data_IF_522351970204
#
_entry.id   IF_522351970204
#
_cell.length_a   1.000
_cell.length_b   1.000
_cell.length_c   1.000
_cell.angle_alpha   90.00
_cell.angle_beta   90.00
_cell.angle_gamma   90.00
#
_symmetry.space_group_name_H-M   'P 1'
#
loop_
_entity.id
_entity.type
_entity.pdbx_description
1 polymer ?
#
# COMPACT_ATOMS: atom_id res chain seq x y z
N UNK A 1 0.40 -3.77 13.77
CA UNK A 1 0.82 -5.13 12.88
C UNK A 1 1.14 -3.80 11.69
N UNK A 2 2.31 -4.43 11.62
CA UNK A 2 3.30 -3.43 9.93
C UNK A 2 2.01 -3.55 9.01
N UNK A 3 1.83 -2.44 8.13
CA UNK A 3 1.09 -2.74 6.50
C UNK A 3 2.06 -3.47 6.06
N UNK A 4 1.44 -3.93 5.02
CA UNK A 4 1.88 -4.68 4.19
C UNK A 4 1.67 -5.08 2.83
N UNK A 5 2.06 -4.76 1.95
CA UNK A 5 1.93 -4.91 0.53
C UNK A 5 2.77 -6.11 -0.43
N UNK A 6 1.54 -6.95 -0.65
CA UNK A 6 2.04 -8.03 -1.46
C UNK A 6 3.17 -7.94 -2.96
N UNK A 7 3.92 -8.26 -3.64
CA UNK A 7 4.17 -7.71 -5.13
C UNK A 7 3.93 -9.24 -5.85
N UNK A 8 3.25 -9.23 -6.27
CA UNK A 8 2.90 -9.98 -7.70
C UNK A 8 2.79 -10.40 -8.75
N UNK A 9 3.05 -11.03 -9.27
CA UNK A 9 2.96 -11.33 -11.57
C UNK A 9 4.01 -12.23 -11.92
N UNK A 10 3.53 -12.43 -12.65
CA UNK A 10 4.06 -13.95 -13.91
C UNK A 10 5.61 -13.69 -13.80
N UNK A 11 6.30 -15.20 -13.84
CA UNK A 11 7.74 -14.92 -14.14
C UNK A 11 8.54 -14.18 -15.24
N UNK A 12 9.24 -13.43 -15.11
CA UNK A 12 9.98 -13.09 -16.22
C UNK A 12 9.30 -11.34 -16.31
N UNK A 13 8.23 -10.72 -15.31
CA UNK A 13 7.73 -8.96 -15.59
C UNK A 13 8.20 -8.26 -14.92
N UNK A 14 9.51 -8.77 -14.50
CA UNK A 14 10.92 -7.49 -13.62
C UNK A 14 10.43 -7.49 -12.24
N UNK A 15 9.73 -8.76 -11.79
CA UNK A 15 9.07 -8.46 -10.05
C UNK A 15 9.82 -8.34 -9.38
N UNK A 16 11.53 -9.63 -9.45
CA UNK A 16 12.08 -9.79 -8.40
C UNK A 16 13.14 -8.24 -8.43
N UNK A 17 13.39 -7.78 -9.87
CA UNK A 17 14.77 -6.44 -9.98
C UNK A 17 13.79 -5.38 -9.31
N UNK A 18 12.58 -5.14 -9.44
CA UNK A 18 11.55 -4.16 -8.62
C UNK A 18 11.79 -4.26 -7.20
N UNK A 19 11.57 -6.08 -6.66
CA UNK A 19 11.69 -5.78 -5.32
C UNK A 19 13.45 -5.32 -4.53
N UNK A 20 14.21 -6.21 -5.51
CA UNK A 20 15.50 -5.73 -5.15
C UNK A 20 16.04 -4.36 -5.22
N UNK A 21 15.25 -3.53 -6.12
CA UNK A 21 15.67 -2.00 -5.84
C UNK A 21 15.11 -1.09 -4.69
N UNK A 22 13.64 -1.63 -4.25
CA UNK A 22 13.23 -1.56 -3.35
C UNK A 22 13.75 -1.54 -2.06
N UNK A 23 14.24 -3.24 -2.32
CA UNK A 23 15.09 -3.16 -0.76
C UNK A 23 16.84 -2.36 -0.75
N UNK A 24 17.09 -2.32 -1.97
CA UNK A 24 18.00 -1.54 -1.59
C UNK A 24 18.38 -0.17 -1.54
N UNK A 25 16.95 0.49 -2.11
CA UNK A 25 16.69 2.00 -1.71
C UNK A 25 16.69 1.98 0.23
N UNK A 26 16.79 0.97 1.04
CA UNK A 26 16.89 0.91 1.95
C UNK A 26 18.13 1.04 2.80
N UNK A 27 19.20 0.32 1.93
CA UNK A 27 20.89 0.93 1.91
C UNK A 27 21.16 2.18 1.96
N UNK A 28 20.54 2.62 1.03
CA UNK A 28 20.99 4.10 0.80
C UNK A 28 20.04 5.64 1.73
N UNK A 29 19.02 4.51 2.15
CA UNK A 29 18.71 5.53 3.75
C UNK A 29 19.08 5.31 4.91
N UNK A 30 20.59 4.54 4.68
CA UNK A 30 21.00 3.65 6.10
C UNK A 30 21.63 4.80 7.06
N UNK A 31 21.25 5.72 7.06
CA UNK A 31 21.60 6.13 9.11
C UNK A 31 20.86 5.90 10.00
N UNK A 32 19.19 4.83 9.62
CA UNK A 32 18.65 4.37 10.57
C UNK A 32 19.32 2.67 10.98
N UNK A 33 19.47 2.87 12.36
CA UNK A 33 19.49 1.39 12.95
C UNK A 33 18.05 0.71 12.85
N UNK A 34 17.85 -0.84 12.88
CA UNK A 34 17.26 -1.35 12.63
C UNK A 34 16.09 -2.07 11.76
N UNK A 35 16.74 -2.67 10.61
CA UNK A 35 16.38 -3.72 9.60
C UNK A 35 16.00 -4.19 9.93
N UNK A 36 15.27 -5.55 10.62
CA UNK A 36 15.83 -7.01 10.14
C UNK A 36 15.28 -7.30 8.61
N UNK A 37 15.96 -8.25 8.00
CA UNK A 37 15.90 -8.66 6.61
C UNK A 37 15.29 -10.25 6.82
N UNK A 38 13.84 -10.40 6.91
CA UNK A 38 13.26 -11.99 6.63
C UNK A 38 13.07 -11.98 5.24
N UNK A 39 13.93 -13.38 4.91
CA UNK A 39 13.58 -13.35 3.33
C UNK A 39 12.51 -13.12 2.50
N UNK A 40 12.24 -12.08 1.92
CA UNK A 40 11.47 -11.84 0.87
C UNK A 40 10.47 -11.03 1.17
N UNK A 41 10.50 -10.33 2.47
CA UNK A 41 9.95 -9.09 3.23
C UNK A 41 11.35 -7.92 3.06
N UNK A 42 10.62 -6.81 2.27
CA UNK A 42 11.86 -5.94 2.40
C UNK A 42 10.59 -4.70 3.65
N UNK A 43 10.95 -3.94 4.68
CA UNK A 43 10.67 -2.54 4.94
C UNK A 43 11.63 -1.41 4.68
N UNK A 44 10.70 -0.56 3.66
CA UNK A 44 11.21 0.43 2.87
C UNK A 44 10.49 1.73 3.60
N UNK A 45 11.40 2.88 3.68
CA UNK A 45 11.12 4.11 4.27
C UNK A 45 9.80 4.46 3.15
N UNK A 46 9.56 5.00 3.55
CA UNK A 46 8.19 6.07 2.91
C UNK A 46 8.62 7.58 2.38
N UNK A 47 9.51 8.18 1.24
CA UNK A 47 10.07 9.33 0.94
C UNK A 47 8.89 10.19 1.36
N UNK A 48 9.38 11.47 2.22
CA UNK A 48 8.40 12.45 2.63
C UNK A 48 9.48 13.67 3.01
N UNK A 49 9.20 14.74 1.96
CA UNK A 49 9.41 15.99 1.71
C UNK A 49 9.48 16.87 3.29
N UNK A 50 8.65 16.59 3.47
CA UNK A 50 7.79 17.21 5.11
C UNK A 50 8.82 17.11 6.38
N UNK A 51 9.44 15.71 6.52
CA UNK A 51 10.25 15.00 7.52
C UNK A 51 11.49 15.95 7.34
N UNK A 52 11.95 16.29 5.88
CA UNK A 52 12.89 16.36 5.62
C UNK A 52 13.31 18.11 6.00
N UNK A 53 12.29 18.81 5.54
CA UNK A 53 12.10 20.33 6.22
C UNK A 53 11.83 20.44 7.30
N UNK A 54 11.16 19.21 8.38
CA UNK A 54 11.06 19.28 9.80
C UNK A 54 12.49 19.57 10.48
N UNK A 55 13.39 18.18 9.38
CA UNK A 55 14.96 18.11 10.28
C UNK A 55 15.45 19.49 9.89
N UNK A 56 15.38 20.06 9.08
CA UNK A 56 16.16 21.32 8.76
C UNK A 56 15.82 22.35 9.58
N UNK A 57 14.29 22.48 10.13
CA UNK A 57 14.36 23.31 11.01
C UNK A 57 14.34 23.14 12.45
N UNK A 58 14.36 22.09 12.89
CA UNK A 58 14.30 21.77 14.54
C UNK A 58 15.41 21.49 14.48
N UNK A 59 16.54 21.03 13.62
CA UNK A 59 18.01 20.21 14.09
C UNK A 59 17.69 19.48 15.24
N UNK A 60 16.78 18.20 14.86
CA UNK A 60 16.94 17.13 16.09
C UNK A 60 18.13 16.16 16.57
N UNK A 61 17.79 15.57 17.77
CA UNK A 61 19.25 14.52 17.35
C UNK A 61 18.56 12.96 16.70
N UNK A 62 17.69 12.86 16.70
CA UNK A 62 16.83 11.73 16.17
C UNK A 62 16.07 11.92 14.71
N UNK A 63 16.18 11.01 13.80
CA UNK A 63 14.87 11.31 12.78
C UNK A 63 14.36 10.00 12.56
N UNK A 64 13.52 9.67 12.64
CA UNK A 64 12.32 8.27 12.36
C UNK A 64 11.52 8.90 11.40
N UNK A 65 11.52 8.37 9.91
CA UNK A 65 10.75 7.88 8.99
C UNK A 65 9.40 7.13 9.24
N UNK A 66 8.63 7.17 8.65
CA UNK A 66 7.43 6.16 8.38
C UNK A 66 7.89 4.92 7.33
N UNK A 67 7.76 3.70 7.73
CA UNK A 67 8.01 2.32 6.87
C UNK A 67 6.53 2.14 6.42
N UNK A 68 7.39 1.13 5.51
CA UNK A 68 5.86 0.29 4.60
C UNK A 68 6.84 -0.94 4.61
N UNK A 69 5.99 -2.13 4.68
CA UNK A 69 6.60 -3.50 4.57
C UNK A 69 5.90 -3.68 3.13
N UNK A 70 7.04 -4.45 2.25
CA UNK A 70 6.64 -4.94 0.73
C UNK A 70 7.35 -6.20 0.81
N UNK A 71 5.81 -7.33 0.32
CA UNK A 71 6.31 -8.65 0.45
C UNK A 71 6.46 -9.00 -0.81
N UNK A 72 7.75 -9.58 -1.62
CA UNK A 72 8.03 -10.31 -2.38
C UNK A 72 7.48 -12.10 -2.43
N UNK A 73 6.34 -12.38 -2.95
CA UNK A 73 5.06 -13.25 -2.88
C UNK A 73 5.92 -14.04 -4.16
N UNK A 74 6.35 -15.10 -3.88
CA UNK A 74 6.78 -15.97 -5.33
C UNK A 74 6.11 -16.24 -6.25
N UNK A 75 5.98 -15.90 -7.78
CA UNK A 75 5.33 -16.16 -9.31
C UNK A 75 4.20 -17.17 -8.71
N UNK A 76 3.03 -17.04 -9.36
CA UNK A 76 1.90 -17.51 -9.53
C UNK A 76 2.50 -18.60 -10.67
N UNK A 77 1.90 -20.08 -10.49
CA UNK A 77 2.03 -20.88 -11.52
C UNK A 77 -0.01 -21.00 -12.06
N UNK A 78 0.28 -21.26 -13.87
CA UNK A 78 -1.23 -21.36 -13.86
C UNK A 78 -2.00 -22.63 -12.96
N UNK A 79 -2.70 -22.89 -12.07
CA UNK A 79 -3.23 -24.08 -11.50
C UNK A 79 -3.00 -23.74 -10.02
N UNK A 80 -2.81 -22.78 -9.66
CA UNK A 80 -2.47 -22.58 -8.24
C UNK A 80 -3.56 -22.62 -6.90
N UNK A 81 -5.21 -22.80 -7.63
CA UNK A 81 -6.12 -22.45 -6.84
C UNK A 81 -6.50 -24.13 -6.79
N UNK A 82 -5.82 -25.11 -7.52
CA UNK A 82 -6.25 -26.35 -7.64
C UNK A 82 -5.54 -26.77 -6.67
N UNK A 83 -4.54 -27.10 -6.11
CA UNK A 83 -3.83 -27.07 -5.44
C UNK A 83 -3.29 -27.21 -4.25
N UNK A 84 -1.82 -28.25 -4.73
CA UNK A 84 -0.84 -28.93 -3.67
C UNK A 84 0.32 -28.03 -3.67
N UNK A 85 0.63 -28.44 -2.37
CA UNK A 85 2.39 -27.42 -2.28
C UNK A 85 1.76 -25.89 -2.07
N UNK A 86 3.09 -25.44 -3.27
CA UNK A 86 3.58 -23.95 -3.52
C UNK A 86 2.42 -22.76 -4.16
N UNK A 87 1.15 -23.36 -4.82
CA UNK A 87 0.33 -22.53 -5.23
C UNK A 87 -0.36 -22.03 -3.69
N UNK A 88 -0.99 -23.14 -2.79
CA UNK A 88 -1.80 -22.67 -1.31
C UNK A 88 -0.88 -21.63 -0.58
N UNK A 89 0.49 -21.99 -0.92
CA UNK A 89 1.25 -21.55 0.22
C UNK A 89 1.16 -19.55 -0.69
N UNK A 90 1.60 -19.70 -1.90
CA UNK A 90 1.79 -18.37 -2.56
C UNK A 90 -0.06 -17.57 -2.15
N UNK A 91 -1.36 -17.99 -2.35
CA UNK A 91 -2.38 -17.74 -1.86
C UNK A 91 -2.75 -17.52 -0.23
N UNK A 92 -1.64 -17.89 0.53
CA UNK A 92 -1.86 -18.07 1.77
C UNK A 92 -0.67 -16.25 1.75
N UNK A 93 0.24 -16.34 1.48
CA UNK A 93 1.08 -15.32 1.70
C UNK A 93 0.23 -13.86 0.88
N UNK A 94 -0.82 -13.81 -0.09
CA UNK A 94 -1.52 -12.62 -0.53
C UNK A 94 -2.69 -12.59 0.55
N UNK A 95 -3.19 -13.24 1.58
CA UNK A 95 -3.87 -13.21 2.36
C UNK A 95 -3.32 -12.62 3.16
N UNK A 96 -2.44 -12.71 3.97
CA UNK A 96 -1.44 -12.15 5.07
C UNK A 96 -1.26 -10.69 4.65
N UNK A 97 -1.51 -10.60 3.34
CA UNK A 97 -0.73 -8.97 2.65
C UNK A 97 -2.52 -7.82 3.43
N UNK A 98 -2.06 -6.47 3.16
CA UNK A 98 -3.38 -5.85 3.42
C UNK A 98 -3.66 -5.21 1.74
N UNK A 99 -2.72 -5.29 0.87
CA UNK A 99 -2.60 -4.72 -0.45
C UNK A 99 -2.13 -5.50 -1.40
N UNK A 100 -1.97 -5.38 -2.74
CA UNK A 100 -1.28 -6.07 -3.52
C UNK A 100 -0.59 -5.52 -5.07
N UNK A 101 0.22 -5.36 -4.71
CA UNK A 101 1.22 -4.88 -6.38
C UNK A 101 1.30 -5.86 -7.58
N UNK A 102 0.28 -5.47 -8.27
CA UNK A 102 0.33 -6.32 -9.61
C UNK A 102 1.12 -6.17 -10.69
N UNK A 103 2.66 -6.68 -10.79
CA UNK A 103 3.31 -6.44 -11.90
C UNK A 103 2.99 -7.21 -12.81
N UNK A 104 2.98 -5.91 -14.16
CA UNK A 104 2.28 -6.97 -15.36
C UNK A 104 3.75 -6.17 -16.18
N UNK A 105 4.33 -6.97 -17.64
CA UNK A 105 5.34 -7.09 -18.31
C UNK A 105 4.29 -6.08 -19.69
N UNK A 106 4.63 -4.72 -19.80
CA UNK A 106 4.94 -3.93 -20.74
C UNK A 106 5.66 -3.79 -21.59
N UNK A 107 6.65 -4.34 -21.85
CA UNK A 107 7.54 -4.08 -23.18
C UNK A 107 8.34 -5.56 -23.44
N UNK A 108 8.41 -5.05 -24.96
CA UNK A 108 9.18 -6.56 -25.56
C UNK A 108 10.69 -6.24 -25.44
N UNK A 109 11.48 -7.69 -25.39
CA UNK A 109 12.19 -8.02 -25.69
C UNK A 109 12.54 -9.65 -25.88
N UNK A 110 13.45 -9.69 -26.64
CA UNK A 110 13.67 -10.79 -26.89
C UNK A 110 14.53 -11.75 -26.36
N UNK A 111 15.48 -11.01 -25.26
CA UNK A 111 16.10 -11.48 -24.72
C UNK A 111 15.95 -12.34 -23.41
N UNK A 112 14.76 -11.72 -23.20
CA UNK A 112 13.43 -12.62 -21.64
C UNK A 112 12.38 -13.04 -22.34
N UNK A 113 12.40 -14.46 -22.02
CA UNK A 113 11.37 -15.20 -22.31
C UNK A 113 10.25 -14.66 -21.44
N UNK A 114 9.22 -14.59 -22.66
CA UNK A 114 7.55 -14.97 -22.07
C UNK A 114 7.42 -16.39 -21.68
N UNK A 115 6.31 -16.26 -20.70
CA UNK A 115 5.72 -17.99 -20.32
C UNK A 115 5.34 -18.68 -21.32
N UNK A 116 4.61 -17.68 -21.58
CA UNK A 116 3.25 -18.04 -22.90
C UNK A 116 3.93 -17.67 -24.36
N UNK A 117 5.00 -17.34 -24.02
CA UNK A 117 5.15 -17.27 -25.65
C UNK A 117 5.61 -15.75 -26.61
N UNK A 118 4.41 -14.69 -25.53
CA UNK A 118 4.35 -13.19 -26.15
C UNK A 118 3.88 -12.47 -25.56
N UNK A 119 3.99 -11.20 -25.32
CA UNK A 119 3.88 -9.97 -24.29
C UNK A 119 2.37 -10.02 -24.10
N UNK A 120 1.63 -10.11 -23.02
CA UNK A 120 0.20 -9.59 -23.24
C UNK A 120 -0.63 -9.20 -21.76
N UNK A 121 -0.08 -8.37 -21.60
CA UNK A 121 -0.65 -7.74 -20.32
C UNK A 121 -2.08 -7.95 -19.51
N UNK A 122 -2.73 -8.37 -20.61
CA UNK A 122 -4.33 -8.45 -19.90
C UNK A 122 -4.58 -9.53 -19.91
N UNK A 123 -3.50 -10.76 -20.95
CA UNK A 123 -4.01 -12.04 -20.43
C UNK A 123 -2.89 -12.36 -19.35
N UNK A 124 -1.99 -11.90 -18.40
CA UNK A 124 -1.20 -11.92 -17.46
C UNK A 124 -1.86 -11.64 -16.23
N UNK A 125 -2.71 -10.50 -16.58
CA UNK A 125 -3.60 -10.26 -15.33
C UNK A 125 -4.68 -11.07 -15.33
N UNK A 126 -5.37 -11.56 -16.52
CA UNK A 126 -6.66 -12.90 -16.33
C UNK A 126 -6.02 -13.75 -15.16
N UNK A 127 -4.74 -14.28 -16.03
CA UNK A 127 -4.52 -15.55 -15.13
C UNK A 127 -4.24 -15.65 -13.49
N UNK A 128 -4.03 -14.05 -13.46
CA UNK A 128 -3.80 -14.29 -11.62
C UNK A 128 -4.73 -13.86 -11.21
N UNK A 129 -6.25 -13.10 -12.24
CA UNK A 129 -7.48 -12.55 -11.42
C UNK A 129 -8.11 -14.06 -10.95
N UNK A 130 -7.65 -14.72 -12.16
CA UNK A 130 -8.68 -16.08 -12.19
C UNK A 130 -8.78 -16.97 -11.39
N UNK A 131 -7.00 -17.56 -10.77
CA UNK A 131 -6.70 -17.93 -9.77
C UNK A 131 -7.10 -17.40 -7.88
N UNK A 132 -6.97 -15.94 -8.09
CA UNK A 132 -7.56 -15.46 -6.74
C UNK A 132 -8.95 -15.76 -6.92
N UNK A 133 -9.45 -15.47 -7.71
CA UNK A 133 -11.53 -15.45 -7.71
C UNK A 133 -11.78 -16.94 -7.73
N UNK A 134 -11.41 -17.87 -7.87
CA UNK A 134 -11.40 -19.23 -7.78
C UNK A 134 -10.99 -19.64 -6.60
N UNK A 135 -10.29 -19.15 -5.80
CA UNK A 135 -10.08 -18.99 -4.07
C UNK A 135 -10.66 -18.23 -3.51
N UNK A 136 -11.06 -17.41 -4.03
CA UNK A 136 -12.21 -16.94 -3.29
C UNK A 136 -13.39 -17.72 -2.75
N UNK A 137 -14.10 -17.75 -4.22
CA UNK A 137 -15.17 -18.93 -5.17
C UNK A 137 -15.56 -20.09 -3.61
N UNK A 138 -14.25 -20.60 -3.51
CA UNK A 138 -14.09 -21.91 -2.72
C UNK A 138 -14.55 -21.65 -0.94
N UNK A 139 -13.97 -19.99 -0.87
CA UNK A 139 -14.14 -19.74 0.51
C UNK A 139 -15.51 -19.17 0.79
N UNK A 140 -16.09 -18.50 -0.10
CA UNK A 140 -17.38 -18.45 -0.07
C UNK A 140 -18.39 -19.47 0.34
N UNK A 141 -18.12 -20.51 -0.54
CA UNK A 141 -19.15 -21.68 -1.07
C UNK A 141 -18.83 -22.39 0.20
N UNK A 142 -18.26 -22.37 1.01
CA UNK A 142 -17.67 -23.14 2.32
C UNK A 142 -18.01 -22.35 3.38
N UNK A 143 -18.58 -20.93 3.54
CA UNK A 143 -19.05 -20.39 4.08
C UNK A 143 -20.98 -19.92 3.92
N UNK A 144 -21.12 -20.22 2.55
CA UNK A 144 -22.67 -20.17 2.42
C UNK A 144 -23.39 -21.69 2.73
N UNK A 145 -22.81 -23.11 2.77
CA UNK A 145 -23.24 -24.54 3.41
C UNK A 145 -23.32 -23.84 4.86
N UNK A 146 -22.29 -23.42 5.57
CA UNK A 146 -22.79 -23.10 6.53
C UNK A 146 -23.60 -22.45 7.42
N UNK A 147 -24.07 -20.85 6.80
CA UNK A 147 -25.24 -20.59 6.91
C UNK A 147 -26.46 -20.66 6.44
N UNK A 148 -26.28 -21.38 5.32
CA UNK A 148 -27.67 -21.42 4.46
C UNK A 148 -28.62 -22.26 4.96
N UNK A 149 -28.47 -23.54 6.04
CA UNK A 149 -29.43 -24.06 6.82
C UNK A 149 -30.02 -22.75 7.66
N UNK A 150 -29.42 -22.20 8.28
CA UNK A 150 -30.04 -21.32 9.43
C UNK A 150 -30.72 -20.07 8.81
N UNK A 151 -30.36 -19.40 7.73
CA UNK A 151 -30.51 -18.71 6.98
C UNK A 151 -32.22 -19.51 6.40
N UNK A 152 -32.34 -20.47 5.93
CA UNK A 152 -33.91 -20.89 5.27
C UNK A 152 -34.70 -21.26 6.18
N UNK A 153 -34.12 -21.69 7.57
CA UNK A 153 -35.13 -21.66 8.46
C UNK A 153 -35.65 -20.98 9.11
N UNK A 154 -35.24 -19.36 8.49
CA UNK A 154 -36.29 -18.25 9.16
C UNK A 154 -36.18 -17.30 10.88
N UNK A 155 -35.37 -17.64 11.15
CA UNK A 155 -35.46 -17.52 12.86
C UNK A 155 -33.78 -16.52 12.85
N UNK A 156 -32.92 -16.92 12.13
CA UNK A 156 -31.77 -16.00 12.00
C UNK A 156 -31.89 -14.67 11.41
N UNK A 157 -31.55 -13.62 11.55
CA UNK A 157 -31.63 -12.74 10.52
C UNK A 157 -30.48 -12.05 9.94
N UNK A 158 -29.43 -12.46 10.89
CA UNK A 158 -28.31 -12.41 11.28
C UNK A 158 -27.50 -13.24 9.76
N UNK A 159 -27.75 -14.74 9.48
CA UNK A 159 -27.76 -15.84 8.90
C UNK A 159 -28.02 -15.58 7.05
N UNK A 160 -29.53 -14.73 7.61
CA UNK A 160 -30.30 -14.55 6.33
C UNK A 160 -29.67 -13.29 5.48
N UNK A 161 -29.14 -12.50 6.01
CA UNK A 161 -28.25 -11.18 5.24
C UNK A 161 -26.97 -11.55 5.56
N UNK A 162 -25.97 -12.18 5.88
CA UNK A 162 -24.80 -13.19 5.61
C UNK A 162 -24.92 -13.56 4.00
N UNK A 163 -26.31 -14.97 4.08
CA UNK A 163 -26.52 -15.41 2.91
C UNK A 163 -26.74 -14.87 1.65
N UNK A 164 -27.21 -13.29 2.00
CA UNK A 164 -27.63 -13.15 0.88
C UNK A 164 -26.33 -12.39 0.17
N UNK A 165 -25.69 -11.62 1.15
CA UNK A 165 -24.03 -11.10 0.93
C UNK A 165 -23.60 -11.58 0.26
N UNK A 166 -23.20 -12.44 0.53
CA UNK A 166 -22.44 -13.98 0.03
C UNK A 166 -22.93 -14.51 -1.20
N UNK A 167 -24.20 -14.48 -1.40
CA UNK A 167 -24.44 -14.84 -2.75
C UNK A 167 -24.49 -13.97 -4.30
N UNK A 168 -24.98 -12.18 -3.70
CA UNK A 168 -24.63 -11.30 -4.06
C UNK A 168 -23.16 -11.37 -4.65
N UNK A 169 -21.76 -11.29 -3.57
CA UNK A 169 -20.39 -11.42 -4.14
C UNK A 169 -20.20 -12.60 -5.03
N UNK A 170 -20.26 -13.81 -4.51
CA UNK A 170 -20.38 -14.78 -5.35
C UNK A 170 -21.13 -14.63 -7.10
N UNK A 171 -21.97 -14.25 -7.05
CA UNK A 171 -22.76 -14.34 -8.72
C UNK A 171 -21.64 -12.87 -9.32
N UNK A 172 -20.90 -12.12 -8.34
CA UNK A 172 -20.09 -11.19 -8.91
C UNK A 172 -18.87 -12.32 -9.27
N UNK A 173 -18.18 -12.57 -8.70
CA UNK A 173 -17.14 -13.43 -8.81
C UNK A 173 -17.14 -14.54 -10.16
N UNK A 174 -18.15 -15.09 -10.22
CA UNK A 174 -18.36 -16.15 -10.96
C UNK A 174 -18.41 -15.06 -12.94
N UNK A 175 -18.98 -13.72 -12.63
CA UNK A 175 -18.63 -12.92 -13.72
C UNK A 175 -17.53 -12.75 -14.11
N UNK A 176 -16.33 -13.26 -13.64
CA UNK A 176 -14.77 -12.70 -13.77
C UNK A 176 -14.27 -11.32 -13.12
N UNK A 177 -15.55 -10.75 -12.38
CA UNK A 177 -15.36 -9.58 -11.67
C UNK A 177 -14.54 -9.82 -10.08
N UNK A 178 -13.83 -8.85 -9.51
CA UNK A 178 -12.87 -8.99 -8.45
C UNK A 178 -14.15 -8.47 -7.30
N UNK A 179 -13.94 -8.99 -5.91
CA UNK A 179 -14.94 -8.56 -4.57
C UNK A 179 -14.95 -7.15 -4.75
N UNK A 180 -14.12 -6.95 -4.38
CA UNK A 180 -13.48 -5.10 -4.01
C UNK A 180 -14.60 -4.40 -4.98
N UNK A 181 -15.05 -5.17 -6.16
CA UNK A 181 -16.10 -4.58 -6.80
C UNK A 181 -17.29 -4.71 -6.65
N UNK A 182 -17.64 -5.10 -6.21
CA UNK A 182 -18.97 -6.54 -5.93
C UNK A 182 -20.07 -5.08 -5.05
N UNK A 183 -21.23 -5.26 -5.94
CA UNK A 183 -22.24 -4.40 -5.56
C UNK A 183 -23.20 -4.12 -4.19
N UNK A 184 -22.15 -4.31 -2.77
CA UNK A 184 -22.67 -4.49 -1.72
C UNK A 184 -22.72 -3.33 -1.39
N UNK A 185 -23.45 -2.91 -0.35
CA UNK A 185 -23.37 -1.48 0.72
C UNK A 185 -22.04 -1.57 1.84
N UNK A 186 -21.38 -0.68 2.09
CA UNK A 186 -20.24 -0.06 3.08
C UNK A 186 -20.67 -1.36 4.39
N UNK A 187 -21.72 -0.74 4.66
CA UNK A 187 -22.23 -1.61 5.92
C UNK A 187 -22.09 -3.07 6.25
N UNK A 188 -22.66 -3.55 4.73
CA UNK A 188 -22.67 -4.93 4.57
C UNK A 188 -21.40 -5.99 4.43
N UNK A 189 -19.98 -4.97 4.36
CA UNK A 189 -18.72 -5.59 4.06
C UNK A 189 -18.17 -6.48 5.16
N UNK A 190 -18.81 -6.07 6.53
CA UNK A 190 -18.96 -7.06 7.72
C UNK A 190 -19.30 -8.39 7.59
N UNK A 191 -20.56 -8.56 6.62
CA UNK A 191 -20.58 -10.58 6.52
C UNK A 191 -19.37 -10.94 5.36
N UNK A 192 -18.77 -10.42 5.57
CA UNK A 192 -17.88 -11.01 4.40
C UNK A 192 -16.13 -10.70 4.78
N UNK A 193 -16.01 -9.90 6.03
CA UNK A 193 -14.60 -9.67 6.19
C UNK A 193 -14.09 -10.84 6.82
N UNK A 194 -14.33 -11.91 7.70
CA UNK A 194 -13.53 -12.98 8.19
C UNK A 194 -13.55 -13.66 7.21
N UNK A 195 -13.53 -13.76 5.92
CA UNK A 195 -13.02 -14.58 5.01
C UNK A 195 -11.78 -14.09 4.50
N UNK A 196 -11.16 -13.06 4.46
CA UNK A 196 -9.97 -12.10 4.26
C UNK A 196 -10.27 -12.24 2.53
N UNK A 197 -11.08 -12.35 1.69
CA UNK A 197 -10.82 -12.61 -0.03
C UNK A 197 -9.87 -11.93 -0.65
N UNK A 198 -9.32 -12.62 -1.40
CA UNK A 198 -8.49 -12.11 -1.97
C UNK A 198 -8.41 -10.86 -3.00
N UNK A 199 -9.60 -10.74 -3.54
CA UNK A 199 -9.61 -10.00 -5.13
C UNK A 199 -10.79 -8.83 -4.02
N UNK A 200 -10.70 -8.97 -2.73
CA UNK A 200 -11.51 -7.66 -2.23
C UNK A 200 -10.33 -7.05 -1.53
N UNK A 201 -9.23 -7.07 -1.82
CA UNK A 201 -8.34 -6.63 -1.56
C UNK A 201 -7.95 -5.14 -2.32
N UNK A 202 -7.29 -4.08 -2.20
CA UNK A 202 -6.56 -2.88 -2.86
C UNK A 202 -5.50 -3.53 -3.85
N UNK A 203 -5.75 -2.82 -4.84
CA UNK A 203 -4.54 -3.59 -6.14
C UNK A 203 -4.12 -2.10 -6.85
N UNK A 204 -2.76 -2.03 -6.93
CA UNK A 204 -2.12 -1.25 -8.03
C UNK A 204 -1.25 -2.17 -9.00
N UNK A 205 -1.62 -1.96 -10.38
CA UNK A 205 -1.41 -2.43 -11.64
C UNK A 205 0.12 -1.31 -11.48
N UNK A 206 1.33 -2.25 -11.68
CA UNK A 206 2.58 -1.48 -11.90
C UNK A 206 3.14 -1.90 -13.41
N UNK A 207 3.03 -1.05 -15.00
CA UNK A 207 2.78 -1.52 -15.59
C UNK A 207 4.75 -1.35 -15.67
N UNK A 208 5.43 -2.51 -15.98
CA UNK A 208 7.04 -2.11 -16.27
C UNK A 208 7.16 -2.58 -17.77
N UNK A 209 7.75 -1.14 -17.78
CA UNK A 209 7.66 -0.75 -19.29
C UNK A 209 9.48 -0.88 -19.54
N UNK A 210 9.72 -0.61 -21.19
CA UNK A 210 10.93 -0.06 -21.27
C UNK A 210 11.51 1.50 -21.25
N UNK A 211 12.34 2.33 -21.42
CA UNK A 211 13.21 2.82 -21.16
C UNK A 211 12.29 4.18 -21.91
N UNK A 212 12.01 3.84 -22.88
CA UNK A 212 11.78 4.61 -23.99
C UNK A 212 10.10 5.26 -23.66
N UNK A 213 9.46 4.14 -22.78
CA UNK A 213 8.03 4.40 -22.35
C UNK A 213 8.17 4.79 -21.01
N UNK A 214 8.67 5.25 -20.53
CA UNK A 214 9.02 5.54 -18.87
C UNK A 214 7.84 6.48 -18.65
N UNK A 215 8.22 8.08 -18.90
CA UNK A 215 7.69 9.01 -19.18
C UNK A 215 5.99 8.97 -19.62
N UNK A 216 5.77 8.53 -20.92
CA UNK A 216 4.48 8.69 -21.40
C UNK A 216 3.62 7.20 -21.62
N UNK A 217 4.11 6.10 -21.23
CA UNK A 217 3.77 4.59 -21.66
C UNK A 217 3.88 4.30 -22.92
N UNK A 218 3.01 3.48 -22.89
CA UNK A 218 2.91 2.78 -24.24
C UNK A 218 1.57 1.96 -24.29
N UNK A 219 1.26 1.61 -25.72
CA UNK A 219 -0.18 0.32 -25.97
C UNK A 219 0.01 0.01 -25.15
N UNK A 220 0.67 -0.80 -24.62
CA UNK A 220 0.17 -2.13 -23.65
C UNK A 220 -0.16 -1.38 -22.48
N UNK A 221 0.17 -0.37 -21.91
CA UNK A 221 -0.15 0.31 -20.87
C UNK A 221 -1.56 1.64 -20.70
N UNK A 222 -1.99 1.91 -22.06
CA UNK A 222 -3.23 1.91 -22.87
C UNK A 222 -4.37 0.93 -22.67
N UNK A 223 -4.35 -0.29 -23.15
CA UNK A 223 -4.74 -1.38 -22.78
C UNK A 223 -5.38 -1.91 -21.38
N UNK A 224 -4.14 -1.78 -20.37
CA UNK A 224 -4.02 -2.10 -19.46
C UNK A 224 -4.88 -0.93 -18.37
N UNK A 225 -5.31 0.78 -18.40
CA UNK A 225 -5.66 1.74 -18.24
C UNK A 225 -7.37 1.04 -18.59
N UNK A 226 -7.55 0.89 -19.88
CA UNK A 226 -9.05 0.67 -20.10
C UNK A 226 -10.14 -0.47 -19.13
N UNK A 227 -8.74 -1.71 -19.47
CA UNK A 227 -9.06 -2.85 -18.89
C UNK A 227 -10.04 -2.83 -17.32
N UNK A 228 -8.67 -2.17 -16.65
CA UNK A 228 -9.12 -1.60 -15.06
C UNK A 228 -10.00 -0.51 -14.78
N UNK A 229 -10.41 0.57 -15.40
CA UNK A 229 -11.02 1.75 -15.59
C UNK A 229 -12.27 1.66 -14.27
N UNK A 230 -13.32 0.54 -14.28
CA UNK A 230 -14.00 0.10 -13.54
C UNK A 230 -13.74 -1.36 -12.46
N UNK A 231 -12.21 -0.86 -12.23
CA UNK A 231 -11.76 -1.87 -11.16
C UNK A 231 -11.95 -1.26 -9.60
N UNK A 232 -11.61 0.36 -9.79
CA UNK A 232 -11.68 0.45 -8.62
C UNK A 232 -9.97 0.44 -8.34
N UNK A 233 -9.02 0.15 -9.38
CA UNK A 233 -7.44 0.26 -8.92
C UNK A 233 -6.43 1.25 -9.66
N UNK A 234 -5.61 1.53 -8.79
CA UNK A 234 -4.30 2.14 -9.62
C UNK A 234 -3.52 1.34 -10.70
N UNK A 235 -2.84 2.62 -11.41
CA UNK A 235 -2.18 2.34 -12.58
C UNK A 235 -0.91 2.60 -12.31
N UNK A 236 0.53 2.35 -12.43
CA UNK A 236 1.51 2.88 -12.17
C UNK A 236 2.39 2.58 -13.86
N UNK A 237 3.13 3.37 -14.23
CA UNK A 237 4.29 2.99 -15.32
C UNK A 237 5.58 2.59 -14.19
N UNK A 238 6.46 2.30 -14.75
CA UNK A 238 8.10 1.78 -14.25
C UNK A 238 8.74 1.29 -15.05
N UNK A 239 9.90 1.62 -15.14
CA UNK A 239 11.03 0.99 -15.57
C UNK A 239 11.75 0.07 -14.70
N UNK A 240 11.76 -1.39 -14.32
CA UNK A 240 12.16 -2.01 -13.61
C UNK A 240 14.34 -1.80 -13.98
N UNK A 241 14.31 -1.55 -15.16
CA UNK A 241 15.87 -1.50 -15.77
C UNK A 241 16.57 -0.19 -15.48
N UNK A 242 15.68 0.94 -15.55
CA UNK A 242 15.70 2.39 -15.12
C UNK A 242 16.32 1.89 -13.26
N UNK A 243 15.17 1.97 -12.79
CA UNK A 243 15.49 1.52 -11.38
C UNK A 243 16.52 0.66 -10.88
N UNK A 244 17.27 -0.66 -11.39
CA UNK A 244 17.97 -1.08 -11.50
C UNK A 244 19.99 0.27 -11.58
N UNK A 245 19.70 0.86 -12.57
CA UNK A 245 20.68 1.71 -12.93
C UNK A 245 20.86 2.44 -11.90
N UNK A 246 19.57 2.95 -11.34
CA UNK A 246 19.56 3.97 -10.32
C UNK A 246 20.28 3.69 -8.84
N UNK A 247 19.57 2.01 -8.67
CA UNK A 247 20.02 1.84 -7.49
C UNK A 247 21.80 1.65 -7.19
N UNK A 248 23.02 1.46 -8.95
CA UNK A 248 23.66 1.39 -9.06
C UNK A 248 24.35 2.25 -8.18
N UNK A 249 23.90 3.78 -8.58
CA UNK A 249 24.73 4.88 -8.42
C UNK A 249 24.77 5.05 -7.05
N UNK A 250 26.20 5.42 -6.84
CA UNK A 250 26.47 5.85 -5.31
C UNK A 250 25.66 7.07 -4.29
N UNK A 251 26.04 8.13 -5.37
CA UNK A 251 25.71 9.42 -4.63
C UNK A 251 24.79 10.28 -4.95
N UNK A 252 23.52 10.74 -4.29
CA UNK A 252 22.60 11.62 -4.52
C UNK A 252 22.60 12.18 -5.86
N UNK A 253 23.41 13.19 -6.48
CA UNK A 253 23.96 13.99 -7.27
C UNK A 253 23.88 13.11 -8.58
N UNK A 254 24.25 12.30 -8.35
CA UNK A 254 24.65 11.06 -9.81
C UNK A 254 23.11 10.90 -9.99
N UNK A 255 22.10 10.49 -9.18
CA UNK A 255 20.80 10.32 -8.76
C UNK A 255 20.02 11.18 -9.60
N UNK A 256 19.96 12.39 -9.16
CA UNK A 256 19.56 13.70 -9.69
C UNK A 256 19.93 13.93 -11.11
N UNK A 257 21.23 13.80 -11.14
CA UNK A 257 21.66 13.77 -13.09
C UNK A 257 20.75 12.97 -13.80
N UNK A 258 20.93 11.79 -13.28
CA UNK A 258 20.95 10.79 -14.11
C UNK A 258 18.68 10.60 -14.39
N UNK A 259 18.35 11.09 -13.20
CA UNK A 259 17.00 11.68 -13.31
C UNK A 259 16.58 12.71 -14.11
N UNK A 260 17.13 13.25 -14.01
CA UNK A 260 16.91 14.93 -15.01
C UNK A 260 17.64 14.47 -16.72
N UNK A 261 18.39 13.94 -16.50
CA UNK A 261 18.89 13.65 -18.30
C UNK A 261 17.96 12.41 -18.36
N UNK A 262 16.98 11.75 -18.20
CA UNK A 262 15.82 10.86 -18.27
C UNK A 262 14.38 11.34 -18.54
N UNK A 263 14.44 12.77 -17.66
CA UNK A 263 13.40 13.99 -18.15
C UNK A 263 12.34 13.11 -16.79
N UNK A 264 12.77 12.67 -15.67
CA UNK A 264 11.94 12.06 -14.71
C UNK A 264 12.07 13.01 -13.18
N UNK A 265 11.34 13.40 -12.32
CA UNK A 265 11.12 14.16 -11.51
C UNK A 265 11.47 13.62 -10.10
N UNK A 266 11.02 11.91 -10.28
CA UNK A 266 11.93 11.04 -9.14
C UNK A 266 11.52 10.02 -9.40
N UNK A 267 12.31 9.16 -8.83
CA UNK A 267 12.53 7.44 -9.21
C UNK A 267 11.24 6.39 -9.22
N UNK A 268 10.98 5.90 -9.90
CA UNK A 268 9.63 4.90 -10.07
C UNK A 268 9.41 4.24 -9.02
N UNK A 269 10.42 3.67 -8.13
CA UNK A 269 10.41 2.84 -6.73
C UNK A 269 9.73 4.25 -5.74
N UNK A 270 10.38 5.23 -5.70
CA UNK A 270 9.73 6.44 -4.74
C UNK A 270 7.99 6.81 -5.02
N UNK A 271 7.89 6.96 -6.46
CA UNK A 271 6.46 6.76 -6.99
C UNK A 271 5.59 5.33 -6.06
N UNK A 272 6.22 3.70 -6.46
CA UNK A 272 5.38 2.96 -5.91
C UNK A 272 4.89 2.74 -4.60
N UNK A 273 6.12 3.68 -3.86
CA UNK A 273 6.20 3.80 -2.05
C UNK A 273 5.06 4.68 -1.55
N UNK A 274 5.34 5.88 -2.49
CA UNK A 274 3.95 6.76 -2.21
C UNK A 274 2.35 5.62 -2.63
N UNK A 275 2.31 5.44 -3.86
CA UNK A 275 1.44 4.93 -4.67
C UNK A 275 0.77 3.59 -3.26
N UNK A 276 1.73 2.45 -3.01
CA UNK A 276 1.25 1.66 -2.00
C UNK A 276 0.86 2.65 -0.72
N UNK A 277 1.46 3.88 -0.28
CA UNK A 277 0.77 4.06 1.11
C UNK A 277 -0.30 4.61 0.95
N UNK A 278 -0.73 5.24 -0.15
CA UNK A 278 -2.01 5.78 -0.63
C UNK A 278 -2.99 4.59 -0.64
N UNK A 279 -2.99 3.96 -1.30
CA UNK A 279 -3.65 2.31 -1.49
C UNK A 279 -4.18 1.86 -0.40
N UNK A 280 -3.05 1.79 0.59
CA UNK A 280 -3.65 1.39 2.03
C UNK A 280 -4.44 2.53 3.04
N UNK A 281 -4.53 3.56 2.29
CA UNK A 281 -5.15 4.53 2.38
C UNK A 281 -4.81 5.17 4.07
N UNK A 282 -3.59 5.08 3.97
CA UNK A 282 -2.31 5.94 5.17
C UNK A 282 -2.31 7.22 5.08
N UNK A 283 -2.28 8.12 6.26
CA UNK A 283 -1.50 9.01 6.21
C UNK A 283 -0.26 9.29 7.00
N UNK A 284 0.30 10.49 7.33
CA UNK A 284 1.03 10.69 8.24
C UNK A 284 0.96 12.09 9.37
N UNK A 285 1.13 12.01 10.59
CA UNK A 285 1.16 12.90 11.07
C UNK A 285 2.83 12.63 12.27
N UNK A 286 3.21 14.10 12.10
CA UNK A 286 4.09 14.47 13.16
C UNK A 286 4.62 14.79 14.21
N UNK A 287 5.44 14.03 15.45
CA UNK A 287 5.90 14.43 16.43
C UNK A 287 7.27 15.55 15.75
N UNK A 288 7.48 16.51 16.39
CA UNK A 288 8.77 17.38 16.24
C UNK A 288 9.32 18.10 17.47
N UNK A 289 10.29 17.75 17.83
CA UNK A 289 10.92 18.20 19.38
C UNK A 289 12.57 17.97 18.80
N UNK A 290 13.48 19.22 19.63
CA UNK A 290 14.53 18.58 19.86
C UNK A 290 15.54 17.56 19.85
N UNK A 291 14.95 16.41 20.38
CA UNK A 291 15.34 15.11 21.13
C UNK A 291 15.04 14.35 19.53
N UNK A 292 13.61 14.20 19.14
CA UNK A 292 13.40 13.60 17.74
C UNK A 292 12.28 14.30 16.98
N UNK A 293 12.62 14.06 16.20
CA UNK A 293 11.33 14.15 14.56
C UNK A 293 10.57 13.37 14.21
N UNK A 294 10.13 12.56 14.44
CA UNK A 294 9.59 11.08 13.68
C UNK A 294 8.28 11.53 12.87
N UNK A 295 7.78 11.01 12.30
CA UNK A 295 6.86 10.23 10.92
C UNK A 295 5.88 9.28 12.01
N UNK A 296 4.32 9.27 11.43
CA UNK A 296 3.96 8.47 12.23
C UNK A 296 2.43 7.62 11.43
N UNK A 297 2.91 6.47 11.01
CA UNK A 297 1.62 6.26 10.46
C UNK A 297 0.55 5.73 10.89
N UNK A 298 -0.71 6.36 9.99
CA UNK A 298 -2.19 6.39 10.42
C UNK A 298 -2.99 6.16 9.55
N UNK A 299 -4.07 5.43 9.91
CA UNK A 299 -5.11 5.49 9.10
C UNK A 299 -5.98 6.65 8.64
N UNK A 300 -6.43 6.59 7.32
CA UNK A 300 -7.08 8.32 7.42
C UNK A 300 -8.41 7.95 7.84
N UNK A 301 -8.58 9.34 8.54
CA UNK A 301 -10.19 9.46 9.35
C UNK A 301 -9.63 9.04 10.80
N UNK A 302 -8.30 8.80 11.15
CA UNK A 302 -8.42 8.46 12.73
C UNK A 302 -8.85 9.82 13.35
N UNK A 303 -9.29 9.40 14.86
CA UNK A 303 -9.44 10.32 15.36
C UNK A 303 -7.93 10.79 16.25
N UNK A 304 -7.79 12.04 17.10
CA UNK A 304 -6.53 12.03 17.73
C UNK A 304 -6.32 11.17 19.14
N UNK A 305 -7.39 11.17 19.30
CA UNK A 305 -6.67 9.75 20.30
C UNK A 305 -6.45 8.28 19.74
N UNK A 306 -7.13 7.97 18.60
CA UNK A 306 -6.04 6.83 17.89
C UNK A 306 -4.94 7.08 17.59
N UNK A 307 -4.80 8.11 17.13
CA UNK A 307 -3.32 8.52 16.39
C UNK A 307 -2.53 8.88 17.58
N UNK A 308 -3.02 8.98 19.07
CA UNK A 308 -2.15 8.86 19.74
C UNK A 308 -2.10 7.78 20.48
N UNK A 309 -3.09 6.44 20.39
CA UNK A 309 -2.82 4.91 20.33
C UNK A 309 -1.82 4.36 19.56
N UNK A 310 -1.02 4.95 18.39
CA UNK A 310 -0.44 4.24 17.30
C UNK A 310 1.33 4.78 18.41
N UNK A 311 1.66 5.51 19.23
CA UNK A 311 2.68 5.90 19.93
C UNK A 311 2.42 5.06 20.77
N UNK A 312 1.68 4.77 21.91
CA UNK A 312 1.45 3.82 23.06
C UNK A 312 -0.18 3.72 23.13
N UNK A 313 -0.63 2.62 23.05
CA UNK A 313 -2.19 2.45 23.75
C UNK A 313 -2.36 3.30 25.33
N UNK A 314 -1.05 3.42 26.08
CA UNK A 314 -1.72 4.73 26.94
C UNK A 314 -2.02 5.83 26.87
N UNK A 315 -1.29 6.18 25.57
CA UNK A 315 -1.86 7.67 25.53
C UNK A 315 -2.98 7.87 24.58
N UNK A 316 -3.73 6.58 24.33
CA UNK A 316 -5.09 6.86 23.92
C UNK A 316 -6.17 6.46 24.95
N UNK A 317 -5.68 5.48 25.80
CA UNK A 317 -6.94 5.72 26.88
C UNK A 317 -6.92 7.00 27.96
N UNK A 318 -5.90 7.41 28.69
CA UNK A 318 -5.38 8.44 29.15
C UNK A 318 -5.53 9.57 28.22
N UNK A 319 -6.01 9.40 27.00
CA UNK A 319 -6.24 10.96 26.34
C UNK A 319 -6.77 12.08 26.80
N UNK A 320 -6.28 13.46 27.15
CA UNK A 320 -6.85 14.49 27.36
C UNK A 320 -7.13 15.83 26.51
N UNK A 321 -6.08 16.23 25.63
CA UNK A 321 -6.30 17.06 24.31
C UNK A 321 -5.17 16.46 23.39
N UNK A 322 -4.92 16.88 22.28
CA UNK A 322 -3.99 17.01 21.68
C UNK A 322 -3.55 18.69 21.24
N UNK A 323 -2.25 19.27 21.51
CA UNK A 323 -2.02 20.18 20.12
C UNK A 323 -1.68 20.65 19.13
N UNK A 324 -2.17 20.64 18.37
CA UNK A 324 -1.79 20.96 16.79
C UNK A 324 -1.38 21.75 15.50
N UNK A 325 -0.40 21.68 15.35
CA UNK A 325 -0.18 22.55 14.38
C UNK A 325 0.04 22.06 12.70
N UNK A 326 -0.64 22.87 12.02
CA UNK A 326 -0.69 22.41 10.70
C UNK A 326 0.97 22.90 9.71
N UNK A 327 1.48 21.67 8.97
CA UNK A 327 2.82 21.65 8.67
C UNK A 327 3.11 23.25 7.96
N UNK A 328 2.15 23.63 6.89
CA UNK A 328 2.63 24.79 6.45
C UNK A 328 2.90 26.21 7.43
N UNK A 329 1.88 26.63 8.76
CA UNK A 329 1.98 27.13 9.60
C UNK A 329 3.01 26.24 10.13
N UNK A 330 4.04 25.49 10.50
CA UNK A 330 5.18 25.47 11.31
C UNK A 330 5.97 25.94 10.66
N UNK A 331 6.40 25.57 9.03
CA UNK A 331 7.31 26.06 8.12
C UNK A 331 7.10 27.50 8.18
N UNK A 332 5.99 27.69 8.07
CA UNK A 332 6.10 29.48 7.82
C UNK A 332 6.69 30.42 9.10
N UNK A 333 6.75 29.73 9.90
CA UNK A 333 7.00 30.36 11.72
C UNK A 333 8.60 29.93 11.91
N UNK A 334 8.78 29.14 10.90
CA UNK A 334 10.32 28.05 11.27
C UNK A 334 10.13 27.36 12.49
N UNK A 335 9.17 26.61 12.77
CA UNK A 335 9.36 26.04 14.12
C UNK A 335 9.20 26.64 15.39
N UNK A 336 8.94 27.97 15.21
CA UNK A 336 8.78 28.71 16.59
C UNK A 336 7.02 28.50 17.17
N UNK A 337 7.22 27.62 18.32
CA UNK A 337 5.93 27.40 19.13
C UNK A 337 5.49 29.14 19.54
N UNK A 338 6.38 29.89 19.99
CA UNK A 338 5.70 31.02 20.49
C UNK A 338 5.28 31.99 19.70
N UNK A 339 5.76 31.84 18.28
CA UNK A 339 5.18 32.98 17.26
C UNK A 339 3.69 32.51 16.51
N UNK A 340 3.94 30.89 16.32
CA UNK A 340 2.30 29.75 15.78
C UNK A 340 1.56 30.52 17.08
N UNK A 341 1.71 30.30 18.21
CA UNK A 341 0.43 30.93 19.42
C UNK A 341 0.17 32.24 19.43
N UNK A 342 0.79 32.86 18.98
CA UNK A 342 0.66 34.71 19.12
C UNK A 342 0.15 34.65 18.09
N UNK A 343 0.07 33.93 16.53
CA UNK A 343 -0.71 34.13 15.02
C UNK A 343 -2.14 33.34 15.35
N UNK A 344 -2.41 32.84 16.61
CA UNK A 344 -3.45 31.84 16.78
C UNK A 344 -3.78 30.42 15.86
N UNK A 345 -2.47 30.31 15.88
CA UNK A 345 -1.98 28.78 14.38
C UNK A 345 -2.05 27.83 15.58
N UNK A 346 -1.62 27.37 16.66
CA UNK A 346 -1.78 26.43 17.27
C UNK A 346 -3.26 25.89 18.13
N UNK A 347 -4.11 24.94 17.09
CA UNK A 347 -4.99 24.10 17.72
C UNK A 347 -4.54 23.64 18.98
N UNK A 348 -6.33 23.70 19.85
CA UNK A 348 -6.44 22.64 20.88
C UNK A 348 -7.74 21.81 20.76
N UNK A 349 -7.26 20.50 20.70
CA UNK A 349 -8.28 19.69 19.56
C UNK A 349 -8.33 18.79 21.02
N UNK A 350 -9.89 18.12 20.73
CA UNK A 350 -10.33 17.07 21.77
C UNK A 350 -10.80 15.68 21.17
N UNK A 351 -11.43 14.49 21.42
CA UNK A 351 -11.30 13.17 20.93
C UNK A 351 -12.19 12.90 19.66
N UNK A 352 -12.94 14.41 19.30
CA UNK A 352 -13.74 13.94 18.25
C UNK A 352 -13.02 13.83 16.96
N UNK A 353 -11.60 15.28 17.33
CA UNK A 353 -10.56 15.70 15.90
C UNK A 353 -10.31 14.93 14.98
N UNK A 354 -10.72 14.53 13.81
CA UNK A 354 -9.93 13.70 13.21
C UNK A 354 -8.77 14.10 12.74
N UNK A 355 -7.44 13.95 12.76
CA UNK A 355 -6.17 14.13 12.21
C UNK A 355 -6.28 14.04 10.80
N UNK A 356 -5.25 15.37 10.49
CA UNK A 356 -5.45 15.17 8.67
C UNK A 356 -3.59 15.15 8.43
N UNK A 357 -3.18 14.58 7.70
CA UNK A 357 -2.30 14.33 6.28
C UNK A 357 -1.25 15.29 7.02
N UNK A 358 0.06 15.34 7.74
CA UNK A 358 0.88 16.59 7.43
C UNK A 358 0.73 17.63 8.90
N UNK A 359 -0.05 16.85 9.83
CA UNK A 359 -0.23 17.63 11.32
C UNK A 359 0.93 17.61 12.22
N UNK A 360 1.31 18.24 12.99
CA UNK A 360 2.32 17.86 13.93
C UNK A 360 1.70 18.21 15.24
N UNK A 361 1.46 17.22 15.91
CA UNK A 361 0.93 16.76 17.31
C UNK A 361 1.57 16.96 18.35
N UNK A 362 1.17 17.26 19.33
CA UNK A 362 2.07 17.17 20.79
C UNK A 362 0.84 16.68 21.87
N UNK A 363 0.14 15.68 21.87
CA UNK A 363 -0.43 14.77 23.05
C UNK A 363 -0.18 15.02 24.80
N UNK A 364 -1.77 15.19 25.37
CA UNK A 364 -1.52 15.45 26.37
C UNK A 364 -2.83 14.16 26.91
N UNK A 365 -1.72 13.68 27.81
CA UNK A 365 -2.57 12.53 28.37
C UNK A 365 -2.16 12.31 29.96
N UNK A 366 -2.89 11.83 30.82
CA UNK A 366 -3.35 11.16 32.06
C UNK A 366 -3.19 9.64 31.70
N UNK A 367 -2.13 9.05 32.67
CA UNK A 367 -2.17 7.19 33.23
C UNK A 367 -2.26 7.21 34.57
#
# INVERSE_FOLDING_TARGET
MALQCGIVGLPNVGKSTLFNCLSNAKAQAANFPFCTIEPNVGVITVPDERLTKLVEIVNPKSIVPNTIEIVDIAGLVKGASKGEGLGNQFLGNIRATNAVLHVLRCFDNDNVIHVDGSVDPLRDKEIIDTELQLKDLDSIDKKIQKVEKMAKTGGDKEAKKTFEVLTVVKEHLLKGKSARTAPIADEDQEYIADLFLLTAKPVLYVCNVDEASVNTGNAYVDKVKEAVKDENAGVLIISAQIEAEIAELESFEEREMFLNDMGLTESGVNKLIKAAYKLLNLATYFTAGVQEVRAWTITQGFTAPQAAGVIHTDFEKGFIRAEVIKYDDFVKYNGSEAAIKEAGKLGVEGKSYIVEDGDIMHFRFNV
#
